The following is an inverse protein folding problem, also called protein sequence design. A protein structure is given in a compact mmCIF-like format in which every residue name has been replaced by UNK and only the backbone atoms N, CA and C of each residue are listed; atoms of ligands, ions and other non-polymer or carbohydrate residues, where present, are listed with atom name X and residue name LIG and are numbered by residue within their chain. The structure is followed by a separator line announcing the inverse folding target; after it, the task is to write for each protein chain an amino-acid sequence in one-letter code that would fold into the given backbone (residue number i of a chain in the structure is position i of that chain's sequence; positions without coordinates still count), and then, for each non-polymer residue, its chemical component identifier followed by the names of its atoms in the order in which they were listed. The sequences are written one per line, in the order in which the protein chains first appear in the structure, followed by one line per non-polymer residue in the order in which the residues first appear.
data_IF_124555660412
#
_entry.id   IF_124555660412
#
_cell.length_a   1.000
_cell.length_b   1.000
_cell.length_c   1.000
_cell.angle_alpha   90.00
_cell.angle_beta   90.00
_cell.angle_gamma   90.00
#
_symmetry.space_group_name_H-M   'P 1'
#
loop_
_entity.id
_entity.type
_entity.pdbx_description
1 polymer ?
#
# COMPACT_ATOMS: atom_id res chain seq x y z
N UNK A 1 20.31 6.23 27.67
CA UNK A 1 18.50 6.85 27.65
C UNK A 1 18.35 7.43 27.19
N UNK A 2 17.40 7.44 26.24
CA UNK A 2 16.98 7.87 25.16
C UNK A 2 15.93 9.21 25.87
N UNK A 3 16.29 10.55 24.73
CA UNK A 3 15.80 11.94 25.50
C UNK A 3 14.07 11.39 25.78
N UNK A 4 13.48 11.78 26.55
CA UNK A 4 12.15 12.25 27.02
C UNK A 4 11.23 13.25 25.90
N UNK A 5 10.23 13.42 25.98
CA UNK A 5 9.68 14.62 24.70
C UNK A 5 9.76 15.66 25.82
N UNK A 6 10.09 15.72 27.15
CA UNK A 6 9.96 16.80 28.03
C UNK A 6 11.80 17.31 28.17
N UNK A 7 12.49 16.61 27.35
CA UNK A 7 13.84 17.07 27.71
C UNK A 7 14.00 18.21 26.89
N UNK A 8 15.33 18.88 26.94
CA UNK A 8 15.65 20.29 25.84
C UNK A 8 16.81 19.86 25.34
N UNK A 9 17.21 20.26 24.05
CA UNK A 9 18.31 20.17 23.74
C UNK A 9 18.71 22.08 23.26
N UNK A 10 20.45 22.16 24.13
CA UNK A 10 20.76 23.24 23.29
C UNK A 10 21.07 23.29 21.77
N UNK A 11 20.79 23.91 21.08
CA UNK A 11 21.19 24.47 19.44
C UNK A 11 22.13 25.98 19.58
N UNK A 12 22.85 25.81 18.45
CA UNK A 12 23.33 27.23 17.99
C UNK A 12 22.26 27.56 16.72
N UNK A 13 21.82 28.80 16.50
CA UNK A 13 21.11 29.22 15.84
C UNK A 13 21.51 30.65 15.62
N UNK A 14 22.38 30.52 14.54
CA UNK A 14 23.35 31.97 14.30
C UNK A 14 23.89 32.45 15.10
N UNK A 15 24.66 31.92 16.04
CA UNK A 15 25.93 32.12 16.80
C UNK A 15 24.86 32.35 17.99
N UNK A 16 23.66 32.53 18.76
CA UNK A 16 22.75 32.26 19.60
C UNK A 16 22.53 31.07 19.66
N UNK A 17 22.65 30.59 21.71
CA UNK A 17 21.87 29.42 21.98
C UNK A 17 20.99 29.54 22.35
N UNK A 18 19.98 28.28 21.53
CA UNK A 18 18.63 28.40 22.26
C UNK A 18 18.58 27.28 22.46
N UNK A 19 17.41 26.85 23.48
CA UNK A 19 16.69 25.57 24.16
C UNK A 19 15.51 25.20 22.93
N UNK A 20 15.68 24.55 22.71
CA UNK A 20 14.88 23.02 21.59
C UNK A 20 14.25 21.88 22.19
N UNK A 21 13.05 21.55 22.53
CA UNK A 21 12.17 20.54 22.88
C UNK A 21 13.19 19.67 22.15
N UNK A 22 12.90 18.45 22.63
CA UNK A 22 13.55 17.30 22.28
C UNK A 22 12.55 16.52 21.26
N UNK A 23 11.38 16.92 21.39
CA UNK A 23 9.39 16.27 20.46
C UNK A 23 9.75 16.89 19.37
N UNK A 24 10.79 17.90 19.07
CA UNK A 24 11.46 18.85 17.86
C UNK A 24 12.31 18.66 17.57
N UNK A 25 13.22 18.02 17.95
CA UNK A 25 14.17 16.80 17.31
C UNK A 25 13.84 15.67 16.81
N UNK A 26 12.98 16.07 15.63
CA UNK A 26 12.50 14.51 14.99
C UNK A 26 13.84 13.50 14.71
N UNK A 27 13.41 12.40 15.24
CA UNK A 27 13.85 11.22 14.97
C UNK A 27 12.99 10.97 13.48
N UNK A 28 13.83 11.43 12.57
CA UNK A 28 12.95 11.26 11.20
C UNK A 28 13.11 9.65 11.13
N UNK A 29 12.19 8.90 11.85
CA UNK A 29 11.88 7.35 11.39
C UNK A 29 10.52 7.60 10.42
N UNK A 30 10.39 5.73 10.23
CA UNK A 30 8.76 5.75 9.80
C UNK A 30 7.68 6.03 10.70
N UNK A 31 7.11 7.00 10.02
CA UNK A 31 6.06 6.88 11.32
C UNK A 31 4.37 6.43 10.69
N UNK A 32 4.16 6.44 10.08
CA UNK A 32 2.93 4.87 9.29
C UNK A 32 3.49 4.18 8.30
N UNK A 33 3.07 2.42 9.01
CA UNK A 33 3.54 1.24 8.22
C UNK A 33 2.33 0.74 8.16
N UNK A 34 1.45 -0.14 6.99
CA UNK A 34 0.31 -0.51 7.16
C UNK A 34 0.29 -1.88 6.66
N UNK A 35 -0.25 -3.01 6.64
CA UNK A 35 -0.63 -4.14 5.79
C UNK A 35 -2.04 -4.47 5.56
N UNK A 36 -2.68 -4.66 4.32
CA UNK A 36 -3.85 -5.14 4.02
C UNK A 36 -3.78 -6.35 2.65
N UNK A 37 -4.89 -7.05 3.17
CA UNK A 37 -5.05 -9.01 2.39
C UNK A 37 -6.29 -8.98 1.85
N UNK A 38 -6.13 -9.25 0.97
CA UNK A 38 -7.51 -10.39 0.18
C UNK A 38 -7.82 -11.16 1.50
N UNK A 39 -8.84 -11.65 1.74
CA UNK A 39 -9.71 -12.59 2.56
C UNK A 39 -10.22 -13.53 1.91
N UNK A 40 -10.62 -13.63 0.24
CA UNK A 40 -11.29 -14.30 -0.88
C UNK A 40 -10.78 -14.27 -1.93
N UNK A 41 -10.65 -15.38 -2.63
CA UNK A 41 -10.64 -15.43 -3.84
C UNK A 41 -10.86 -14.62 -4.74
N UNK A 42 -10.26 -14.02 -5.93
CA UNK A 42 -11.00 -13.52 -6.88
C UNK A 42 -10.71 -14.16 -8.27
N UNK A 43 -12.23 -14.36 -8.91
CA UNK A 43 -11.84 -14.16 -10.54
C UNK A 43 -11.48 -12.66 -11.22
N UNK A 44 -10.36 -12.98 -12.02
CA UNK A 44 -10.31 -11.61 -12.53
C UNK A 44 -11.15 -11.36 -13.93
N UNK A 45 -11.05 -9.65 -14.14
CA UNK A 45 -12.04 -9.42 -15.44
C UNK A 45 -11.09 -9.33 -16.26
N UNK A 46 -11.32 -9.18 -17.46
CA UNK A 46 -10.70 -9.26 -18.78
C UNK A 46 -10.57 -7.47 -19.44
N UNK A 47 -10.97 -6.77 -18.89
CA UNK A 47 -10.33 -5.22 -18.40
C UNK A 47 -10.38 -4.85 -17.55
N UNK A 48 -9.57 -3.68 -17.17
CA UNK A 48 -8.74 -3.21 -15.65
C UNK A 48 -9.98 -2.85 -14.93
N UNK A 49 -10.24 -3.39 -13.83
CA UNK A 49 -11.46 -3.43 -12.92
C UNK A 49 -10.66 -3.29 -11.63
N UNK A 50 -10.98 -2.37 -10.69
CA UNK A 50 -10.41 -1.92 -9.29
C UNK A 50 -11.18 -3.44 -8.38
N UNK A 51 -10.03 -4.00 -7.26
CA UNK A 51 -10.57 -4.99 -6.55
C UNK A 51 -11.50 -4.49 -5.33
N UNK A 52 -12.68 -4.32 -5.85
CA UNK A 52 -13.31 -3.23 -4.83
C UNK A 52 -13.50 -4.07 -3.44
N UNK A 53 -13.32 -5.22 -3.34
CA UNK A 53 -14.07 -6.17 -1.85
C UNK A 53 -13.06 -7.40 -2.00
N UNK A 54 -13.51 -7.71 -0.27
CA UNK A 54 -12.58 -8.26 0.18
C UNK A 54 -11.23 -8.21 1.00
N UNK A 55 -11.33 -6.47 0.60
CA UNK A 55 -10.01 -6.32 1.88
C UNK A 55 -9.72 -6.56 3.29
N UNK A 56 -9.05 -6.62 3.86
CA UNK A 56 -9.12 -6.92 5.39
C UNK A 56 -7.34 -5.88 6.07
N UNK A 57 -7.33 -5.39 6.85
CA UNK A 57 -6.04 -4.84 7.16
C UNK A 57 -6.01 -6.68 7.90
N UNK A 58 -4.54 -6.74 7.66
CA UNK A 58 -3.68 -8.00 8.29
C UNK A 58 -3.94 -7.85 9.58
N UNK A 59 -3.82 -9.08 10.12
CA UNK A 59 -4.44 -9.60 11.47
C UNK A 59 -3.62 -10.99 11.47
N UNK A 60 -3.02 -11.44 11.16
CA UNK A 60 -1.88 -12.43 11.34
C UNK A 60 -0.97 -12.27 12.89
N UNK A 61 -0.82 -13.74 13.63
CA UNK A 61 0.01 -13.12 14.73
C UNK A 61 1.39 -12.55 14.40
N UNK A 62 1.48 -11.52 15.96
CA UNK A 62 2.11 -11.17 15.65
C UNK A 62 2.27 -9.87 14.36
N UNK A 63 0.88 -8.95 14.06
CA UNK A 63 1.02 -8.18 13.01
C UNK A 63 0.93 -6.96 13.88
N UNK A 64 1.50 -5.64 13.14
CA UNK A 64 1.37 -4.83 14.16
C UNK A 64 1.53 -3.36 13.33
N UNK A 65 0.51 -2.51 12.82
CA UNK A 65 0.67 -1.31 11.94
C UNK A 65 1.59 -0.47 12.99
N UNK A 66 2.16 0.55 12.57
CA UNK A 66 3.05 1.66 12.86
C UNK A 66 1.93 3.04 12.76
N UNK A 67 2.02 3.48 13.91
CA UNK A 67 1.31 5.02 13.24
C UNK A 67 -0.66 4.74 13.45
N UNK A 68 -0.94 5.93 12.43
CA UNK A 68 -2.52 5.45 12.05
C UNK A 68 -2.33 4.96 10.95
N UNK A 69 -3.87 3.54 10.82
CA UNK A 69 -3.68 2.97 9.74
C UNK A 69 -4.56 3.82 8.36
N UNK A 70 -4.13 2.47 7.54
CA UNK A 70 -5.09 3.03 6.13
C UNK A 70 -6.64 2.87 6.16
N UNK A 71 -7.54 3.42 5.67
CA UNK A 71 -8.77 3.43 5.60
C UNK A 71 -9.35 2.92 4.09
N UNK A 72 -10.09 2.01 4.01
CA UNK A 72 -10.72 1.96 2.52
C UNK A 72 -12.18 1.26 2.56
N UNK A 73 -12.15 2.04 1.46
CA UNK A 73 -14.04 1.79 1.30
C UNK A 73 -14.26 1.74 -0.72
N UNK A 74 -14.52 0.57 -0.50
CA UNK A 74 -14.88 -0.37 -1.83
C UNK A 74 -13.58 -0.38 -2.72
N UNK A 75 -12.34 -0.84 -1.98
CA UNK A 75 -11.56 -0.89 -2.48
C UNK A 75 -10.41 0.49 -2.91
N UNK A 76 -10.78 1.52 -2.38
CA UNK A 76 -10.63 2.88 -2.47
C UNK A 76 -9.75 2.80 -1.01
N UNK A 77 -8.72 3.12 -1.17
CA UNK A 77 -7.80 3.37 0.11
C UNK A 77 -7.17 4.81 0.47
N UNK A 78 -7.36 5.58 1.71
CA UNK A 78 -7.27 6.57 2.09
C UNK A 78 -6.20 6.76 3.40
N UNK A 79 -5.54 7.58 3.07
CA UNK A 79 -3.93 8.09 3.77
C UNK A 79 -4.55 8.29 4.95
N UNK A 80 -3.92 8.45 6.29
CA UNK A 80 -3.48 9.27 7.19
C UNK A 80 -3.07 10.28 7.76
N UNK A 81 -2.13 10.70 6.78
CA UNK A 81 -1.51 11.76 6.94
C UNK A 81 -1.13 12.28 5.49
N UNK A 82 -0.86 13.16 5.21
CA UNK A 82 0.39 13.71 3.96
C UNK A 82 1.58 13.13 4.14
N UNK A 83 2.09 12.94 3.15
CA UNK A 83 3.70 12.51 3.18
C UNK A 83 3.82 11.94 1.95
N UNK A 84 5.55 11.40 1.77
CA UNK A 84 5.98 10.64 0.84
C UNK A 84 5.71 8.93 1.11
N UNK A 85 4.70 8.24 0.31
CA UNK A 85 4.06 6.97 0.96
C UNK A 85 4.81 6.20 -0.16
N UNK A 86 5.26 4.96 0.35
CA UNK A 86 5.99 3.54 -0.74
C UNK A 86 4.49 2.94 -0.54
N UNK A 87 3.59 2.62 -1.95
CA UNK A 87 2.60 2.16 -1.95
C UNK A 87 3.38 0.36 -2.70
N UNK A 88 2.94 -0.63 -1.98
CA UNK A 88 3.55 -2.01 -3.07
C UNK A 88 1.89 -2.49 -3.15
N UNK A 89 1.95 -3.59 -4.15
CA UNK A 89 1.23 -4.34 -4.20
C UNK A 89 1.60 -5.93 -4.59
N UNK A 90 1.55 -6.93 -3.91
CA UNK A 90 1.83 -8.02 -4.64
C UNK A 90 0.51 -8.75 -4.30
N UNK A 91 0.70 -9.63 -5.95
CA UNK A 91 -0.43 -9.99 -6.51
C UNK A 91 -0.21 -11.55 -6.77
N UNK A 92 -0.66 -12.28 -5.54
CA UNK A 92 -0.62 -14.20 -6.36
C UNK A 92 -1.67 -14.79 -7.23
N UNK A 93 -1.34 -14.92 -8.40
CA UNK A 93 -2.36 -15.21 -9.41
C UNK A 93 -2.06 -16.95 -10.08
N UNK A 94 -3.04 -17.91 -9.90
CA UNK A 94 -3.40 -19.13 -9.77
C UNK A 94 -4.45 -19.35 -10.95
N UNK A 95 -4.49 -20.13 -12.11
CA UNK A 95 -5.08 -20.68 -13.11
C UNK A 95 -4.89 -19.79 -14.22
N UNK A 96 -4.18 -18.91 -14.30
CA UNK A 96 -3.80 -18.34 -15.40
C UNK A 96 -3.25 -19.29 -16.74
N UNK A 97 -4.67 -19.61 -17.73
CA UNK A 97 -4.16 -20.64 -18.60
C UNK A 97 -4.09 -20.26 -20.25
N UNK A 98 -3.95 -19.05 -19.72
CA UNK A 98 -4.07 -18.41 -21.34
C UNK A 98 -2.58 -17.31 -22.06
N UNK A 99 -2.71 -16.58 -21.10
CA UNK A 99 -1.81 -15.28 -21.63
C UNK A 99 -0.59 -14.26 -20.63
N UNK A 100 -1.57 -13.93 -20.00
CA UNK A 100 -1.08 -12.97 -18.70
C UNK A 100 -2.57 -12.50 -17.89
N UNK A 101 -1.70 -12.13 -16.22
CA UNK A 101 -2.53 -11.42 -15.57
C UNK A 101 -1.72 -10.30 -15.04
N UNK A 102 -2.63 -9.22 -15.45
CA UNK A 102 -1.81 -7.78 -14.83
C UNK A 102 -2.33 -7.16 -13.68
N UNK A 103 -1.33 -6.87 -12.50
CA UNK A 103 -1.89 -6.11 -11.30
C UNK A 103 -1.22 -4.46 -11.47
N UNK A 104 -2.39 -3.68 -10.87
CA UNK A 104 -2.47 -2.30 -11.13
C UNK A 104 -2.17 -1.69 -9.96
N UNK A 105 -1.22 -0.58 -9.58
CA UNK A 105 -1.53 1.01 -9.04
C UNK A 105 -1.87 2.04 -9.24
N UNK A 106 -3.22 2.09 -9.26
CA UNK A 106 -3.78 3.59 -10.21
C UNK A 106 -3.95 4.59 -8.78
N UNK A 107 -3.72 5.77 -9.18
CA UNK A 107 -3.72 6.99 -7.85
C UNK A 107 -4.83 8.33 -8.57
N UNK A 108 -4.91 8.57 -7.74
CA UNK A 108 -5.34 10.04 -7.87
C UNK A 108 -5.57 11.36 -6.99
N UNK A 109 -4.98 12.21 -7.79
CA UNK A 109 -4.77 13.33 -6.59
C UNK A 109 -6.06 14.20 -6.78
N UNK A 110 -7.39 14.17 -6.99
CA UNK A 110 -8.41 14.77 -7.19
C UNK A 110 -9.92 13.97 -6.78
N UNK A 111 -9.93 12.80 -6.19
CA UNK A 111 -10.47 11.66 -5.92
C UNK A 111 -11.67 11.55 -6.73
N UNK A 112 -11.23 11.88 -7.84
CA UNK A 112 -12.13 11.51 -8.98
C UNK A 112 -11.92 10.99 -10.43
N UNK A 113 -10.51 11.04 -10.92
CA UNK A 113 -9.85 10.79 -11.71
C UNK A 113 -8.84 9.87 -11.85
N UNK A 114 -8.98 8.28 -11.52
CA UNK A 114 -7.96 7.30 -11.23
C UNK A 114 -6.90 7.25 -12.68
N UNK A 115 -5.80 7.23 -12.27
CA UNK A 115 -4.67 7.12 -13.57
C UNK A 115 -3.56 5.87 -12.98
N UNK A 116 -3.62 4.75 -13.92
CA UNK A 116 -2.36 3.88 -13.85
C UNK A 116 -1.13 4.67 -13.03
N UNK A 117 -0.41 4.36 -12.00
CA UNK A 117 0.55 4.88 -11.68
C UNK A 117 1.88 4.13 -11.89
N UNK A 118 1.48 2.41 -12.02
CA UNK A 118 2.97 1.25 -12.29
C UNK A 118 1.62 -0.09 -12.51
N UNK A 119 2.31 -1.25 -13.25
CA UNK A 119 1.50 -2.24 -13.44
C UNK A 119 3.14 -3.34 -13.27
N UNK A 120 2.24 -4.15 -12.99
CA UNK A 120 3.13 -6.05 -13.15
C UNK A 120 2.60 -6.60 -13.66
N UNK A 121 3.01 -7.83 -14.06
CA UNK A 121 2.22 -8.78 -14.92
C UNK A 121 3.18 -10.36 -14.56
N UNK A 122 1.73 -11.44 -14.27
CA UNK A 122 2.37 -12.53 -14.07
C UNK A 122 1.55 -13.31 -15.78
N UNK A 123 2.59 -14.42 -16.01
CA UNK A 123 2.34 -15.01 -17.55
C UNK A 123 2.08 -16.35 -16.89
N UNK A 124 1.47 -16.99 -17.40
CA UNK A 124 1.23 -18.36 -17.05
C UNK A 124 0.70 -18.98 -18.38
N UNK A 125 0.90 -20.91 -18.36
CA UNK A 125 0.37 -20.98 -20.11
C UNK A 125 -0.39 -22.39 -19.67
N UNK A 126 -0.46 -22.59 -18.63
CA UNK A 126 -1.35 -23.90 -18.14
C UNK A 126 -2.67 -23.21 -16.55
N UNK A 127 -3.62 -23.86 -16.59
CA UNK A 127 -4.48 -23.72 -15.22
C UNK A 127 -3.60 -24.12 -14.24
N UNK A 128 -2.43 -24.82 -13.84
CA UNK A 128 -1.98 -25.73 -12.71
C UNK A 128 -0.69 -24.41 -11.93
N UNK A 129 -0.77 -23.79 -12.99
CA UNK A 129 0.53 -22.27 -12.58
C UNK A 129 0.08 -21.47 -11.65
N UNK A 130 0.99 -21.41 -10.61
CA UNK A 130 0.93 -20.28 -9.68
C UNK A 130 2.22 -19.42 -9.69
N UNK A 131 1.78 -17.86 -10.06
CA UNK A 131 2.59 -16.89 -10.33
C UNK A 131 2.31 -15.46 -9.09
N UNK A 132 3.78 -14.76 -8.76
CA UNK A 132 3.53 -13.75 -8.00
C UNK A 132 3.92 -12.69 -9.07
N UNK A 133 3.17 -11.74 -8.62
CA UNK A 133 3.93 -10.68 -9.51
C UNK A 133 3.36 -9.16 -8.44
N UNK A 134 4.63 -7.90 -8.43
CA UNK A 134 5.02 -7.21 -7.42
C UNK A 134 5.00 -5.82 -8.18
N UNK A 135 4.35 -4.98 -7.77
CA UNK A 135 4.92 -3.50 -8.49
C UNK A 135 4.56 -3.02 -7.06
N UNK A 136 5.35 -1.83 -6.97
CA UNK A 136 5.29 -0.72 -6.03
C UNK A 136 5.54 0.80 -6.59
N UNK A 137 5.04 1.97 -6.09
CA UNK A 137 5.24 3.38 -6.51
C UNK A 137 5.42 4.10 -5.22
N UNK A 138 6.28 5.40 -5.59
CA UNK A 138 6.59 6.10 -4.34
C UNK A 138 5.00 7.36 -4.92
N UNK A 139 4.45 7.78 -3.92
CA UNK A 139 3.27 8.66 -4.18
C UNK A 139 3.28 9.85 -3.34
N UNK A 140 3.55 10.73 -3.31
CA UNK A 140 3.53 11.89 -2.80
C UNK A 140 2.10 12.08 -2.74
N UNK A 141 2.07 12.26 -0.93
CA UNK A 141 0.38 12.30 -0.72
C UNK A 141 -0.01 14.01 -0.17
N UNK A 142 -0.26 15.26 -0.80
CA UNK A 142 -0.21 15.87 -0.41
C UNK A 142 -1.64 16.92 0.19
N UNK A 143 -2.33 16.00 -0.23
CA UNK A 143 -4.41 15.95 0.62
C UNK A 143 -4.55 14.70 0.53
N UNK A 144 -4.67 14.59 2.02
CA UNK A 144 -5.53 12.72 2.37
C UNK A 144 -7.26 13.18 1.74
N UNK A 145 -7.80 14.31 1.78
CA UNK A 145 -9.27 14.32 1.17
C UNK A 145 -9.09 13.69 -0.02
N UNK A 146 -8.00 14.28 -1.23
CA UNK A 146 -8.11 14.05 -3.21
C UNK A 146 -7.22 13.28 -3.02
N UNK A 147 -5.87 13.05 -2.35
CA UNK A 147 -5.21 11.84 -2.91
C UNK A 147 -5.59 10.40 -2.42
N UNK A 148 -6.06 9.69 -3.23
CA UNK A 148 -6.24 8.15 -3.28
C UNK A 148 -5.57 7.10 -3.69
N UNK A 149 -5.49 5.97 -3.57
CA UNK A 149 -4.88 4.62 -4.45
C UNK A 149 -6.17 3.58 -4.11
N UNK A 150 -5.92 2.82 -5.56
CA UNK A 150 -6.36 2.08 -5.66
C UNK A 150 -5.84 0.56 -6.73
N UNK A 151 -6.14 -1.08 -5.98
CA UNK A 151 -5.70 -1.79 -6.99
C UNK A 151 -6.60 -2.36 -8.03
N UNK A 152 -6.36 -2.17 -9.35
CA UNK A 152 -6.88 -2.84 -10.53
C UNK A 152 -6.10 -4.47 -10.75
N UNK A 153 -6.48 -5.36 -11.33
CA UNK A 153 -6.54 -6.25 -12.36
C UNK A 153 -7.20 -6.21 -13.53
N UNK A 154 -6.43 -6.89 -14.69
CA UNK A 154 -7.27 -7.75 -16.00
C UNK A 154 -6.24 -9.17 -15.63
N UNK A 155 -6.52 -9.22 -16.27
CA UNK A 155 -6.71 -10.56 -17.72
C UNK A 155 -7.03 -11.12 -18.90
N UNK A 156 -6.16 -11.14 -19.61
CA UNK A 156 -5.84 -11.72 -20.66
C UNK A 156 -6.36 -13.44 -21.00
N UNK A 157 -7.20 -13.85 -22.24
CA UNK A 157 -7.41 -15.24 -22.14
C UNK A 157 -8.47 -15.40 -21.31
N UNK A 158 -8.58 -16.55 -20.89
CA UNK A 158 -10.04 -17.00 -20.69
C UNK A 158 -10.21 -17.34 -19.10
N UNK A 159 -8.75 -17.29 -18.36
CA UNK A 159 -9.18 -17.75 -16.68
C UNK A 159 -8.02 -17.70 -16.31
N UNK A 160 -8.10 -16.40 -14.79
CA UNK A 160 -7.50 -15.83 -13.95
C UNK A 160 -7.90 -15.94 -12.38
N UNK A 161 -7.32 -16.25 -11.73
CA UNK A 161 -7.50 -16.27 -10.20
C UNK A 161 -6.55 -15.66 -9.41
N UNK A 162 -6.62 -14.38 -8.69
CA UNK A 162 -6.65 -13.78 -7.97
C UNK A 162 -6.90 -14.61 -6.53
N UNK A 163 -5.17 -14.95 -5.73
CA UNK A 163 -4.79 -16.11 -4.59
C UNK A 163 -5.25 -15.09 -3.29
N UNK A 164 -6.24 -15.86 -2.69
CA UNK A 164 -6.22 -14.99 -1.31
C UNK A 164 -6.45 -16.22 -0.01
N UNK A 165 -6.31 -15.84 0.96
CA UNK A 165 -5.90 -17.11 2.25
C UNK A 165 -7.30 -16.59 3.12
N UNK A 166 -8.25 -17.45 3.04
CA UNK A 166 -9.42 -17.56 4.60
C UNK A 166 -9.18 -17.46 5.87
N UNK A 167 -7.74 -17.93 5.91
CA UNK A 167 -6.97 -17.95 7.15
C UNK A 167 -6.09 -16.77 7.16
N UNK A 168 -5.19 -16.72 7.97
CA UNK A 168 -4.25 -15.50 8.57
C UNK A 168 -3.07 -15.14 7.92
N UNK A 169 -3.10 -15.58 6.44
CA UNK A 169 -1.83 -15.51 5.63
C UNK A 169 -2.11 -14.32 4.74
N UNK A 170 -0.74 -14.03 4.12
CA UNK A 170 -1.05 -12.61 3.10
C UNK A 170 -0.93 -13.53 2.00
N UNK A 171 -1.54 -14.15 0.70
CA UNK A 171 -0.98 -14.20 -0.61
C UNK A 171 -1.31 -13.20 -1.34
N UNK A 172 -2.35 -12.33 -1.42
CA UNK A 172 -2.12 -11.17 -2.06
C UNK A 172 -2.94 -9.78 -1.13
N UNK A 173 -1.71 -9.07 -1.58
CA UNK A 173 -1.71 -7.54 -0.34
C UNK A 173 -1.69 -6.36 -1.16
N UNK A 174 -1.23 -5.31 0.17
CA UNK A 174 -0.76 -3.83 0.01
C UNK A 174 -0.65 -3.93 1.10
N UNK A 175 0.82 -3.02 0.85
CA UNK A 175 1.67 -2.46 1.70
C UNK A 175 2.03 -0.98 1.57
N UNK A 176 1.94 -0.33 2.62
CA UNK A 176 1.95 1.19 2.43
C UNK A 176 3.02 1.55 4.03
N UNK A 177 4.12 2.64 3.52
CA UNK A 177 5.00 2.79 4.30
C UNK A 177 5.67 4.15 3.60
N UNK A 178 5.10 5.31 4.79
CA UNK A 178 5.22 6.58 5.03
C UNK A 178 7.26 6.92 5.24
N UNK A 179 7.25 7.18 4.48
CA UNK A 179 9.11 7.34 4.27
C UNK A 179 9.52 8.80 4.85
N UNK A 180 8.81 10.04 4.37
CA UNK A 180 8.98 11.38 5.01
C UNK A 180 7.89 12.29 4.57
N UNK A 181 8.03 13.65 4.82
CA UNK A 181 7.36 15.01 4.58
C UNK A 181 7.09 14.92 2.76
N UNK A 182 6.03 15.56 2.53
CA UNK A 182 6.04 16.13 1.20
C UNK A 182 7.03 16.91 0.90
#
# INVERSE_FOLDING_TARGET
VAPADTDEFLISDAGTLKRIDASLVGGGGISVADQWRLTANLTMAGSATVISANWEQVDSDGFGNLGSAMSQSSGIFTFPSTGIYLVRFNMWVSACDSDYAVGYIYTTVNNSSYTEATATVASGTTTAQNNNAMTEFLFDVTNTSTHKVAFYQLREGSNALIKADTSDSTQTGATFIRLGDT
#
